data_IF_732089134682
#
_entry.id   IF_732089134682
#
_cell.length_a   1.000
_cell.length_b   1.000
_cell.length_c   1.000
_cell.angle_alpha   90.00
_cell.angle_beta   90.00
_cell.angle_gamma   90.00
#
_symmetry.space_group_name_H-M   'P 1'
#
loop_
_entity.id
_entity.type
_entity.pdbx_description
1 polymer ?
#
# COMPACT_ATOMS: atom_id res chain seq x y z
N UNK A 1 3.71 -15.36 -29.11
CA UNK A 1 4.30 -15.10 -27.51
C UNK A 1 5.38 -14.13 -28.04
N UNK A 2 4.79 -12.62 -27.62
CA UNK A 2 5.56 -11.47 -27.40
C UNK A 2 6.51 -11.64 -26.17
N UNK A 3 7.82 -11.53 -26.63
CA UNK A 3 8.92 -11.71 -25.85
C UNK A 3 9.36 -10.24 -25.22
N UNK A 4 8.45 -9.66 -24.39
CA UNK A 4 8.80 -8.17 -24.11
C UNK A 4 10.48 -8.07 -23.32
N UNK A 5 11.36 -7.92 -24.44
CA UNK A 5 12.22 -7.51 -23.93
C UNK A 5 12.38 -6.48 -22.49
N UNK A 6 12.04 -7.34 -21.60
CA UNK A 6 11.45 -6.16 -20.32
C UNK A 6 12.75 -5.55 -20.02
N UNK A 7 13.16 -3.97 -19.96
CA UNK A 7 14.09 -3.86 -19.47
C UNK A 7 14.37 -3.75 -17.96
N UNK A 8 15.79 -3.99 -17.35
CA UNK A 8 16.15 -4.61 -16.27
C UNK A 8 16.38 -3.26 -15.66
N UNK A 9 16.10 -2.91 -14.73
CA UNK A 9 16.18 -1.58 -13.69
C UNK A 9 17.13 -2.08 -11.79
N UNK A 10 18.07 -1.69 -12.52
CA UNK A 10 18.90 -1.76 -10.87
C UNK A 10 18.36 -0.66 -10.01
N UNK A 11 18.26 -1.16 -8.89
CA UNK A 11 17.70 -0.13 -8.21
C UNK A 11 18.22 -0.51 -6.53
N UNK A 12 18.99 0.47 -6.16
CA UNK A 12 19.28 0.31 -4.87
C UNK A 12 18.18 0.73 -3.78
N UNK A 13 18.22 -0.20 -2.52
CA UNK A 13 17.76 0.50 -1.17
C UNK A 13 18.32 1.95 -0.71
N UNK A 14 17.76 2.41 0.30
CA UNK A 14 18.41 3.28 1.36
C UNK A 14 19.48 2.56 2.11
N UNK A 15 19.25 0.80 2.43
CA UNK A 15 19.82 0.38 2.98
C UNK A 15 21.12 -0.48 2.68
N UNK A 16 20.93 -0.15 1.34
CA UNK A 16 22.51 -0.62 0.42
C UNK A 16 22.29 -2.00 -0.18
N UNK A 17 20.96 -2.21 -0.30
CA UNK A 17 20.80 -3.35 -1.07
C UNK A 17 20.42 -3.24 -2.37
N UNK A 18 21.06 -4.07 -3.49
CA UNK A 18 20.81 -3.55 -5.06
C UNK A 18 19.49 -4.48 -5.62
N UNK A 19 18.55 -4.82 -5.96
CA UNK A 19 17.49 -5.37 -6.76
C UNK A 19 17.60 -4.94 -8.28
N UNK A 20 17.11 -6.44 -9.11
CA UNK A 20 16.97 -5.94 -10.29
C UNK A 20 15.16 -6.29 -10.72
N UNK A 21 14.69 -4.74 -11.15
CA UNK A 21 13.63 -4.68 -11.11
C UNK A 21 13.10 -4.74 -12.47
N UNK A 22 11.88 -5.46 -13.31
CA UNK A 22 11.46 -5.38 -14.27
C UNK A 22 10.51 -4.47 -14.67
N UNK A 23 10.69 -3.38 -15.89
CA UNK A 23 10.26 -2.55 -16.32
C UNK A 23 8.38 -2.71 -16.06
N UNK A 24 8.11 -3.79 -16.33
CA UNK A 24 6.73 -4.68 -15.66
C UNK A 24 6.05 -3.92 -14.15
N UNK A 25 7.03 -4.54 -13.31
CA UNK A 25 6.97 -4.20 -11.88
C UNK A 25 6.56 -2.50 -11.53
N UNK A 26 7.86 -2.10 -12.32
CA UNK A 26 7.70 -0.54 -12.45
C UNK A 26 6.12 0.05 -13.20
N UNK A 27 5.69 -0.43 -13.97
CA UNK A 27 4.29 -0.13 -14.59
C UNK A 27 3.81 -0.49 -13.59
N UNK A 28 3.55 -1.30 -12.92
CA UNK A 28 2.32 -1.58 -11.78
C UNK A 28 2.44 -0.74 -10.97
N UNK A 29 3.37 0.32 -10.49
CA UNK A 29 3.38 1.49 -9.43
C UNK A 29 2.54 2.45 -10.30
N UNK A 30 2.79 2.77 -11.23
CA UNK A 30 2.48 3.92 -12.14
C UNK A 30 0.52 4.46 -11.48
N UNK A 31 0.06 3.81 -11.22
CA UNK A 31 -1.73 4.17 -10.32
C UNK A 31 -1.32 4.64 -9.14
N UNK A 32 -0.10 4.73 -8.18
CA UNK A 32 0.01 5.13 -7.61
C UNK A 32 0.86 6.57 -7.52
N UNK A 33 1.45 6.72 -8.20
CA UNK A 33 2.27 7.93 -8.67
C UNK A 33 1.15 8.80 -9.51
N UNK A 34 1.28 10.48 -9.17
CA UNK A 34 0.70 11.26 -9.99
C UNK A 34 0.70 11.45 -11.41
N UNK A 35 0.45 11.35 -12.24
CA UNK A 35 1.02 12.07 -13.57
C UNK A 35 2.07 13.13 -13.39
N UNK A 36 2.86 12.99 -13.74
CA UNK A 36 4.00 13.90 -13.69
C UNK A 36 4.90 13.81 -15.11
N UNK A 37 5.44 14.78 -15.04
CA UNK A 37 6.64 14.94 -16.51
C UNK A 37 7.44 13.64 -15.73
N UNK A 38 8.63 13.77 -14.79
CA UNK A 38 9.00 13.05 -15.07
C UNK A 38 8.80 11.68 -14.65
N UNK A 39 10.13 11.04 -15.73
CA UNK A 39 10.36 9.49 -15.92
C UNK A 39 10.31 8.48 -14.63
N UNK A 40 10.02 7.33 -14.57
CA UNK A 40 10.02 6.57 -13.26
C UNK A 40 12.16 6.63 -12.65
N UNK A 41 12.82 6.32 -13.74
CA UNK A 41 14.39 6.96 -13.68
C UNK A 41 15.13 7.81 -12.58
N UNK A 42 14.09 8.89 -13.12
CA UNK A 42 14.26 10.01 -12.56
C UNK A 42 13.35 9.91 -11.25
N UNK A 43 12.51 9.55 -10.96
CA UNK A 43 12.00 9.21 -10.01
C UNK A 43 12.66 8.86 -8.61
N UNK A 44 13.64 7.48 -9.39
CA UNK A 44 14.42 7.06 -8.49
C UNK A 44 15.64 7.77 -7.76
N UNK A 45 16.12 8.40 -9.24
CA UNK A 45 17.30 9.43 -9.34
C UNK A 45 17.13 10.65 -8.57
N UNK A 46 16.16 10.79 -8.34
CA UNK A 46 15.84 11.89 -7.68
C UNK A 46 15.28 11.79 -6.23
N UNK A 47 15.04 10.19 -5.77
CA UNK A 47 14.19 10.03 -4.30
C UNK A 47 13.29 10.45 -4.02
N UNK A 48 12.64 10.58 -5.05
CA UNK A 48 11.11 10.56 -5.35
C UNK A 48 10.70 9.39 -4.80
N UNK A 49 10.76 8.40 -5.35
CA UNK A 49 10.36 7.04 -5.40
C UNK A 49 11.64 6.35 -4.86
N UNK A 50 11.42 5.41 -3.58
CA UNK A 50 12.40 4.56 -3.22
C UNK A 50 12.13 2.99 -2.51
N UNK A 51 13.18 2.55 -2.57
CA UNK A 51 12.67 0.87 -2.08
C UNK A 51 13.41 1.01 -0.69
N UNK A 52 12.53 0.62 0.61
CA UNK A 52 12.92 0.05 1.83
C UNK A 52 12.34 -1.03 2.34
N UNK A 53 13.02 -1.23 3.07
CA UNK A 53 12.90 -2.37 4.69
C UNK A 53 11.33 -1.83 4.96
N UNK A 54 10.36 -2.89 5.28
CA UNK A 54 9.34 -2.90 6.08
C UNK A 54 9.48 -1.83 7.56
N UNK A 55 10.56 -2.51 8.25
CA UNK A 55 10.78 -2.05 9.72
C UNK A 55 11.06 -0.78 9.76
N UNK A 56 11.23 0.11 8.52
CA UNK A 56 11.93 1.43 8.15
C UNK A 56 10.32 2.08 7.84
N UNK A 57 9.10 1.53 7.69
CA UNK A 57 7.96 2.38 7.64
C UNK A 57 7.74 3.65 8.22
N UNK A 58 7.83 3.33 9.84
CA UNK A 58 7.61 5.26 10.39
C UNK A 58 8.95 5.77 10.60
N UNK A 59 9.40 5.39 10.06
CA UNK A 59 11.14 6.70 9.88
C UNK A 59 10.73 7.26 8.11
N UNK A 60 10.21 6.10 7.46
CA UNK A 60 9.94 6.48 6.12
C UNK A 60 9.13 7.69 6.07
N UNK A 61 7.27 7.41 6.82
CA UNK A 61 6.22 8.31 6.73
C UNK A 61 6.46 9.79 7.40
N UNK A 62 7.82 9.53 8.65
CA UNK A 62 7.89 11.03 9.20
C UNK A 62 8.94 11.87 8.02
N UNK A 63 9.41 11.14 7.11
CA UNK A 63 10.01 11.73 6.26
C UNK A 63 9.22 11.83 4.62
N UNK A 64 7.86 12.40 5.23
CA UNK A 64 7.47 12.17 4.29
C UNK A 64 7.02 11.38 2.74
N UNK A 65 7.12 10.27 3.23
CA UNK A 65 7.14 9.40 2.44
C UNK A 65 5.94 8.58 2.54
N UNK A 66 4.86 7.98 1.44
CA UNK A 66 4.03 7.11 1.46
C UNK A 66 4.35 5.76 1.04
N UNK A 67 3.65 4.80 1.61
CA UNK A 67 3.62 3.20 1.26
C UNK A 67 3.16 3.15 0.02
N UNK A 68 3.55 2.48 -0.84
CA UNK A 68 2.86 2.51 -1.86
C UNK A 68 2.06 0.43 -2.09
N UNK A 69 3.58 -0.30 -2.44
CA UNK A 69 3.61 -1.71 -2.71
C UNK A 69 4.54 -2.37 -2.17
N UNK A 70 4.40 -3.18 -1.75
CA UNK A 70 5.33 -4.52 -1.56
C UNK A 70 6.59 -4.87 -3.15
N UNK A 71 7.79 -5.14 -3.08
CA UNK A 71 8.56 -5.35 -3.86
C UNK A 71 7.89 -6.87 -4.34
N UNK A 72 7.66 -7.22 -5.63
CA UNK A 72 7.22 -8.47 -6.41
C UNK A 72 8.48 -9.71 -5.49
N UNK A 73 9.63 -9.65 -5.48
CA UNK A 73 10.55 -10.70 -5.16
C UNK A 73 10.50 -10.94 -3.57
N UNK A 74 10.10 -10.30 -2.87
CA UNK A 74 10.35 -9.91 -1.55
C UNK A 74 9.48 -9.04 -0.70
N UNK A 75 8.41 -9.43 0.47
CA UNK A 75 7.76 -8.78 0.90
C UNK A 75 8.13 -7.89 2.31
N UNK A 76 9.51 -8.70 1.89
CA UNK A 76 9.97 -7.77 3.24
C UNK A 76 10.37 -6.33 2.95
N UNK A 77 10.43 -6.07 1.74
CA UNK A 77 10.48 -4.60 0.74
C UNK A 77 9.61 -3.78 0.28
N UNK A 78 9.24 -2.76 0.73
CA UNK A 78 8.00 -1.69 0.29
C UNK A 78 9.01 -0.34 -1.09
N UNK A 79 8.03 -0.17 -1.70
CA UNK A 79 8.22 0.87 -2.57
C UNK A 79 7.38 1.94 -1.56
N UNK A 80 8.40 2.79 -1.79
CA UNK A 80 7.61 4.48 -0.95
C UNK A 80 7.48 5.36 -1.72
N UNK A 81 6.72 6.40 -1.81
CA UNK A 81 6.91 7.38 -3.05
C UNK A 81 6.28 8.63 -2.13
N UNK A 82 7.42 9.60 -2.50
CA UNK A 82 7.19 11.18 -2.22
C UNK A 82 5.87 11.58 -2.13
N UNK A 83 5.25 12.03 -0.66
CA UNK A 83 3.64 12.61 -0.56
C UNK A 83 3.16 13.65 -1.83
N UNK A 84 4.02 14.50 -2.07
CA UNK A 84 3.45 15.26 -3.12
C UNK A 84 3.14 14.79 -4.66
N UNK A 85 3.97 13.56 -4.83
CA UNK A 85 3.88 12.67 -6.16
C UNK A 85 2.50 11.24 -5.59
N UNK A 86 2.31 11.00 -4.26
CA UNK A 86 1.50 9.99 -4.21
C UNK A 86 0.05 10.22 -4.83
N UNK A 87 -0.75 9.38 -5.67
CA UNK A 87 -2.05 8.88 -6.11
C UNK A 87 -2.38 8.00 -5.50
N UNK A 88 -3.52 8.18 -4.73
CA UNK A 88 -4.28 7.04 -4.15
C UNK A 88 -5.57 6.77 -5.00
N UNK A 89 -5.10 5.44 -5.89
CA UNK A 89 -5.91 5.24 -6.97
C UNK A 89 -6.93 4.25 -6.72
N UNK A 90 -7.23 3.67 -5.45
CA UNK A 90 -8.39 3.20 -4.58
C UNK A 90 -8.58 4.74 -3.58
N UNK A 91 -9.90 5.78 -4.15
CA UNK A 91 -10.43 5.87 -3.21
C UNK A 91 -10.58 5.68 -1.64
N UNK A 92 -9.57 5.12 -1.07
CA UNK A 92 -9.31 4.38 0.38
C UNK A 92 -10.05 5.72 1.12
N UNK A 93 -11.24 5.63 1.21
CA UNK A 93 -11.78 6.42 2.73
C UNK A 93 -11.50 5.92 3.53
N UNK A 94 -9.78 6.25 3.81
CA UNK A 94 -9.38 6.20 5.40
C UNK A 94 -9.56 7.52 6.27
N UNK A 95 -9.66 8.30 5.74
CA UNK A 95 -10.67 9.79 6.48
C UNK A 95 -12.19 9.54 7.02
N UNK A 96 -12.41 8.04 6.63
CA UNK A 96 -13.52 6.92 7.93
C UNK A 96 -13.09 6.00 8.47
N UNK A 97 -11.93 5.93 8.46
CA UNK A 97 -11.10 5.17 9.73
C UNK A 97 -11.55 6.02 10.74
N UNK A 98 -12.22 6.47 11.23
CA UNK A 98 -13.49 6.96 12.09
C UNK A 98 -14.44 5.70 12.13
N UNK A 99 -14.31 4.64 11.37
CA UNK A 99 -14.99 2.90 11.68
C UNK A 99 -15.14 3.34 13.11
N UNK A 100 -15.72 4.05 14.26
CA UNK A 100 -16.37 3.19 15.01
C UNK A 100 -17.38 2.41 14.51
N UNK A 101 -17.19 1.11 14.24
CA UNK A 101 -17.75 0.20 15.05
C UNK A 101 -18.18 -0.16 16.28
N UNK A 102 -19.70 0.92 16.27
CA UNK A 102 -20.43 0.55 18.02
C UNK A 102 -20.64 -0.52 18.08
N UNK A 103 -20.33 -1.71 18.73
CA UNK A 103 -20.58 -2.94 18.65
C UNK A 103 -21.70 -2.39 19.43
N UNK A 104 -23.49 -3.09 19.07
CA UNK A 104 -24.48 -2.69 19.43
C UNK A 104 -24.27 -3.63 21.17
N UNK A 105 -25.53 -3.34 21.63
CA UNK A 105 -25.67 -4.43 22.22
C UNK A 105 -26.11 -5.67 22.30
N UNK A 106 -26.75 -5.64 21.31
CA UNK A 106 -27.21 -7.11 20.62
C UNK A 106 -26.05 -7.77 20.07
N UNK A 107 -25.38 -7.29 19.33
CA UNK A 107 -23.56 -7.72 19.17
C UNK A 107 -23.16 -8.13 20.00
N UNK A 108 -23.06 -7.39 21.23
CA UNK A 108 -22.02 -8.12 22.31
C UNK A 108 -22.93 -9.44 22.76
N UNK A 109 -24.16 -9.22 23.11
CA UNK A 109 -24.82 -10.80 23.32
C UNK A 109 -24.82 -11.61 22.51
N UNK A 110 -24.03 -11.63 21.51
CA UNK A 110 -24.61 -12.51 20.53
C UNK A 110 -23.00 -12.71 20.76
N UNK A 111 -21.89 -12.29 21.17
CA UNK A 111 -20.34 -12.87 20.91
C UNK A 111 -20.39 -13.07 22.60
N UNK A 112 -20.86 -13.09 23.42
CA UNK A 112 -21.34 -13.46 24.76
C UNK A 112 -21.82 -14.93 24.47
N UNK A 113 -22.47 -14.94 23.29
CA UNK A 113 -23.27 -16.57 23.39
C UNK A 113 -24.85 -16.18 24.10
N UNK A 114 -25.76 -15.21 24.24
CA UNK A 114 -26.43 -14.87 24.78
C UNK A 114 -27.68 -14.09 23.81
N UNK A 115 -27.80 -15.51 22.91
CA UNK A 115 -28.53 -15.15 21.67
C UNK A 115 -30.43 -15.05 22.53
N UNK A 116 -30.94 -14.11 22.51
CA UNK A 116 -32.17 -14.35 22.73
C UNK A 116 -33.14 -14.71 21.96
N UNK A 117 -34.21 -15.10 21.78
CA UNK A 117 -35.54 -15.27 21.28
C UNK A 117 -35.84 -13.78 19.94
N UNK A 118 -36.00 -13.01 20.47
CA UNK A 118 -35.93 -11.12 20.11
C UNK A 118 -34.90 -11.37 18.82
N UNK A 119 -33.52 -11.45 19.55
CA UNK A 119 -32.23 -11.38 18.36
C UNK A 119 -32.57 -11.91 17.27
N UNK A 120 -32.04 -13.48 17.44
CA UNK A 120 -32.63 -14.69 16.66
C UNK A 120 -33.88 -14.14 15.22
N UNK A 121 -35.21 -13.61 15.96
CA UNK A 121 -36.31 -13.34 14.82
C UNK A 121 -35.82 -11.84 14.34
N UNK A 122 -35.14 -11.33 14.87
CA UNK A 122 -34.60 -9.86 13.83
C UNK A 122 -33.46 -10.34 12.95
N UNK A 123 -32.71 -11.72 12.83
CA UNK A 123 -31.96 -11.99 11.88
C UNK A 123 -32.36 -13.16 11.12
N UNK A 124 -33.70 -13.43 11.10
CA UNK A 124 -34.47 -14.42 10.07
C UNK A 124 -35.27 -13.48 8.95
N UNK A 125 -35.14 -12.27 9.50
CA UNK A 125 -36.34 -11.28 8.68
C UNK A 125 -35.53 -10.96 7.31
#
# INVERSE_FOLDING_TARGET
>A
MMTFNDSLHQIKTLEGFSFIVSTHELRNLSPWIKPSEHSFDDLIFYRKLILCERKSLKRQLKRGYKPIKTLQESDHFLWFISEDLFHSPVTFALEDRNLKFEISEEDRDILKGDMTDRIARQLLA
#
